data_IF_984240424217
#
_entry.id   IF_984240424217
#
_cell.length_a   1.000
_cell.length_b   1.000
_cell.length_c   1.000
_cell.angle_alpha   90.00
_cell.angle_beta   90.00
_cell.angle_gamma   90.00
#
_symmetry.space_group_name_H-M   'P 1'
#
loop_
_entity.id
_entity.type
_entity.pdbx_description
1 polymer ?
#
# COMPACT_ATOMS: atom_id res chain seq x y z
N UNK A 1 -16.37 -17.59 -3.79
CA UNK A 1 -14.49 -18.15 -3.64
C UNK A 1 -14.32 -19.00 -3.27
N UNK A 2 -14.65 -19.18 -1.99
CA UNK A 2 -15.04 -21.09 -1.62
C UNK A 2 -15.43 -22.08 -3.04
N UNK A 3 -15.51 -21.55 -4.31
CA UNK A 3 -15.93 -22.40 -5.12
C UNK A 3 -15.16 -22.44 -6.45
N UNK A 4 -13.77 -21.80 -6.57
CA UNK A 4 -12.87 -21.87 -6.92
C UNK A 4 -12.40 -23.34 -6.76
N UNK A 5 -13.03 -24.26 -6.95
CA UNK A 5 -12.24 -25.80 -6.69
C UNK A 5 -11.32 -26.69 -8.13
N UNK A 6 -10.36 -27.38 -7.49
CA UNK A 6 -9.65 -28.04 -8.99
C UNK A 6 -10.44 -28.73 -9.86
N UNK A 7 -12.02 -28.81 -9.61
CA UNK A 7 -12.77 -29.17 -10.41
C UNK A 7 -13.28 -28.33 -11.70
N UNK A 8 -13.16 -26.91 -11.58
CA UNK A 8 -13.45 -26.12 -12.43
C UNK A 8 -12.91 -25.86 -13.80
N UNK A 9 -13.91 -25.80 -14.86
CA UNK A 9 -13.32 -25.63 -16.48
C UNK A 9 -12.87 -24.65 -16.47
N UNK A 10 -12.37 -24.20 -17.91
CA UNK A 10 -11.96 -22.99 -18.35
C UNK A 10 -13.06 -22.31 -18.58
N UNK A 11 -14.02 -22.92 -19.17
CA UNK A 11 -15.42 -21.98 -19.64
C UNK A 11 -16.48 -21.80 -18.39
N UNK A 12 -16.06 -22.25 -17.77
CA UNK A 12 -16.95 -21.99 -16.05
C UNK A 12 -15.90 -20.81 -15.86
N UNK A 13 -14.44 -20.64 -15.79
CA UNK A 13 -13.59 -20.01 -15.40
C UNK A 13 -14.38 -18.34 -16.12
N UNK A 14 -14.18 -18.77 -17.41
CA UNK A 14 -14.73 -17.57 -18.25
C UNK A 14 -16.19 -17.12 -18.37
N UNK A 15 -16.97 -17.40 -17.62
CA UNK A 15 -18.45 -17.35 -16.79
C UNK A 15 -17.99 -16.89 -15.76
N UNK A 16 -17.20 -17.33 -14.96
CA UNK A 16 -17.75 -16.42 -13.90
C UNK A 16 -16.86 -15.06 -13.90
N UNK A 17 -15.48 -15.15 -14.34
CA UNK A 17 -14.48 -13.70 -15.04
C UNK A 17 -16.13 -12.90 -15.68
N UNK A 18 -16.67 -12.99 -16.20
CA UNK A 18 -18.09 -12.44 -17.02
C UNK A 18 -18.72 -11.90 -16.04
N UNK A 19 -19.26 -12.56 -15.08
CA UNK A 19 -20.06 -12.85 -14.10
C UNK A 19 -19.64 -11.28 -13.27
N UNK A 20 -18.61 -11.67 -12.45
CA UNK A 20 -18.07 -10.75 -11.80
C UNK A 20 -17.60 -9.24 -12.20
N UNK A 21 -17.29 -9.01 -13.22
CA UNK A 21 -16.93 -8.41 -14.21
C UNK A 21 -18.25 -7.66 -14.38
N UNK A 22 -19.43 -8.08 -15.01
CA UNK A 22 -20.39 -7.23 -15.54
C UNK A 22 -21.21 -6.58 -13.99
N UNK A 23 -21.07 -7.54 -12.87
CA UNK A 23 -21.46 -6.50 -11.26
C UNK A 23 -20.69 -6.04 -10.35
N UNK A 24 -19.57 -5.63 -11.15
CA UNK A 24 -18.60 -4.63 -10.72
C UNK A 24 -18.25 -3.64 -11.43
N UNK A 25 -18.25 -3.61 -12.62
CA UNK A 25 -18.06 -2.58 -13.54
C UNK A 25 -20.01 -1.99 -13.90
N UNK A 26 -20.94 -2.49 -13.39
CA UNK A 26 -22.01 -1.50 -13.90
C UNK A 26 -22.30 -0.38 -12.35
N UNK A 27 -21.62 -0.57 -11.37
CA UNK A 27 -20.90 0.48 -10.78
C UNK A 27 -20.26 1.35 -10.17
N UNK A 28 -19.01 1.28 -11.26
CA UNK A 28 -17.81 1.26 -11.02
C UNK A 28 -17.86 2.74 -11.02
N UNK A 29 -18.45 3.87 -11.34
CA UNK A 29 -18.79 5.40 -11.25
C UNK A 29 -18.70 5.35 -9.47
N UNK A 30 -18.85 4.30 -8.91
CA UNK A 30 -19.12 4.76 -7.89
C UNK A 30 -17.95 5.05 -6.76
N UNK A 31 -17.16 4.23 -7.38
CA UNK A 31 -15.27 4.23 -6.98
C UNK A 31 -14.93 5.98 -7.21
N UNK A 32 -15.39 6.14 -8.53
CA UNK A 32 -15.03 7.55 -8.74
C UNK A 32 -15.68 8.85 -8.12
N UNK A 33 -16.91 8.61 -7.53
CA UNK A 33 -17.69 9.59 -7.03
C UNK A 33 -17.12 9.50 -5.55
N UNK A 34 -16.67 8.32 -5.00
CA UNK A 34 -16.20 8.41 -3.57
C UNK A 34 -14.56 9.11 -2.98
N UNK A 35 -13.85 8.65 -4.64
CA UNK A 35 -12.67 9.92 -4.40
C UNK A 35 -13.15 11.52 -4.86
N UNK A 36 -13.74 11.73 -5.77
CA UNK A 36 -14.27 13.32 -5.89
C UNK A 36 -14.38 13.53 -4.21
N UNK A 37 -15.99 12.99 -3.97
CA UNK A 37 -16.28 13.20 -2.35
C UNK A 37 -14.97 13.60 -1.82
N UNK A 38 -14.23 12.43 -1.26
CA UNK A 38 -13.13 13.00 -0.54
C UNK A 38 -12.36 13.81 -0.67
N UNK A 39 -11.78 14.28 -1.77
CA UNK A 39 -11.07 15.63 -2.65
C UNK A 39 -11.79 16.45 -2.40
N UNK A 40 -12.72 16.90 -2.68
CA UNK A 40 -14.02 18.12 -2.54
C UNK A 40 -14.32 18.47 -1.10
N UNK A 41 -14.84 17.47 0.04
CA UNK A 41 -14.82 17.69 0.93
C UNK A 41 -13.58 18.17 2.06
N UNK A 42 -12.38 17.43 1.24
CA UNK A 42 -11.04 17.87 1.60
C UNK A 42 -10.53 18.98 1.72
N UNK A 43 -10.68 19.46 0.24
CA UNK A 43 -10.39 20.53 -0.45
C UNK A 43 -11.12 21.75 0.27
N UNK A 44 -12.43 21.44 0.38
CA UNK A 44 -13.54 22.67 1.41
C UNK A 44 -13.12 23.07 2.64
N UNK A 45 -12.56 22.10 3.50
CA UNK A 45 -12.19 22.18 4.53
C UNK A 45 -10.98 22.91 4.87
N UNK A 46 -10.09 22.37 3.83
CA UNK A 46 -8.90 23.50 3.18
C UNK A 46 -9.09 24.63 3.55
N UNK A 47 -10.14 25.13 2.16
CA UNK A 47 -10.30 26.57 2.13
C UNK A 47 -11.18 27.10 3.67
N UNK A 48 -12.08 26.39 3.89
CA UNK A 48 -12.16 27.09 5.37
C UNK A 48 -11.24 27.52 6.60
N UNK A 49 -10.89 26.83 6.51
CA UNK A 49 -9.54 26.89 7.68
C UNK A 49 -8.59 27.43 7.31
N UNK A 50 -8.28 27.85 5.85
CA UNK A 50 -7.40 29.45 5.45
C UNK A 50 -8.15 30.53 6.00
N UNK A 51 -9.11 30.32 5.51
CA UNK A 51 -10.40 31.92 6.21
C UNK A 51 -10.25 31.84 7.18
N UNK A 52 -9.58 31.39 8.29
CA UNK A 52 -9.91 31.70 9.81
C UNK A 52 -8.11 32.05 10.15
N UNK A 53 -7.47 32.47 9.01
CA UNK A 53 -5.73 33.03 9.77
C UNK A 53 -4.92 32.48 10.27
N UNK A 54 -5.67 30.78 10.17
CA UNK A 54 -4.60 29.97 11.00
C UNK A 54 -3.20 30.03 10.41
N UNK A 55 -2.45 29.83 11.53
CA UNK A 55 -0.87 29.78 11.33
C UNK A 55 -0.55 28.55 10.18
N UNK A 56 -1.01 27.89 10.39
CA UNK A 56 -0.94 26.66 9.71
C UNK A 56 -1.57 25.44 9.14
N UNK A 57 -2.97 25.92 8.38
CA UNK A 57 -4.22 25.60 7.54
C UNK A 57 -3.26 23.84 7.18
N UNK A 58 -2.38 23.32 6.72
CA UNK A 58 -1.84 22.17 6.34
C UNK A 58 -2.03 21.00 7.30
N UNK A 59 -1.51 21.83 8.63
CA UNK A 59 -1.30 20.55 9.98
C UNK A 59 -2.84 20.43 10.23
N UNK A 60 -3.60 21.56 10.08
CA UNK A 60 -4.86 21.62 10.91
C UNK A 60 -5.63 20.81 10.37
N UNK A 61 -5.69 20.67 8.55
CA UNK A 61 -6.45 19.93 8.32
C UNK A 61 -5.79 18.43 8.33
N UNK A 62 -4.82 17.97 8.34
CA UNK A 62 -3.93 16.54 8.66
C UNK A 62 -4.48 16.23 10.19
N UNK A 63 -4.67 17.30 11.63
CA UNK A 63 -5.37 16.93 12.15
C UNK A 63 -7.07 16.08 12.36
N UNK A 64 -7.36 17.08 11.36
CA UNK A 64 -8.93 16.38 11.33
C UNK A 64 -8.53 15.20 10.76
N UNK A 65 -7.98 15.25 9.57
CA UNK A 65 -7.97 13.53 8.82
C UNK A 65 -7.18 12.48 9.84
N UNK A 66 -6.36 12.70 10.86
CA UNK A 66 -5.75 11.75 11.53
C UNK A 66 -7.14 11.24 12.20
N UNK A 67 -7.57 12.09 12.66
CA UNK A 67 -8.63 11.86 13.63
C UNK A 67 -9.66 10.46 13.23
N UNK A 68 -9.76 9.86 11.82
CA UNK A 68 -10.52 9.56 11.54
C UNK A 68 -9.87 8.01 11.77
N UNK A 69 -10.43 7.96 13.26
CA UNK A 69 -9.97 6.31 13.78
C UNK A 69 -10.63 5.50 13.32
N UNK A 70 -9.78 4.40 13.03
CA UNK A 70 -10.39 3.22 12.53
C UNK A 70 -10.57 2.91 10.44
N UNK A 71 -9.12 3.33 10.25
CA UNK A 71 -9.59 3.38 8.97
C UNK A 71 -9.12 1.93 8.32
N UNK A 72 -9.86 1.54 7.36
CA UNK A 72 -10.34 -0.19 7.08
C UNK A 72 -9.24 -1.06 6.86
N UNK A 73 -8.35 0.16 6.22
CA UNK A 73 -6.92 -0.11 5.33
C UNK A 73 -5.98 -0.91 6.70
N UNK A 74 -6.65 -0.28 8.02
CA UNK A 74 -5.73 -0.64 8.84
C UNK A 74 -5.95 -2.18 9.62
N UNK A 75 -7.18 -2.69 9.48
CA UNK A 75 -7.67 -3.66 10.13
C UNK A 75 -6.82 -4.85 9.88
N UNK A 76 -6.33 -5.22 8.39
CA UNK A 76 -5.21 -6.45 8.48
C UNK A 76 -4.05 -6.27 9.51
N UNK A 77 -3.39 -4.58 9.70
CA UNK A 77 -2.67 -4.83 10.28
C UNK A 77 -2.56 -4.95 11.79
N UNK A 78 -4.00 -4.00 12.23
CA UNK A 78 -4.80 -4.81 13.88
C UNK A 78 -4.80 -6.30 14.13
N UNK A 79 -5.04 -6.78 12.76
CA UNK A 79 -5.52 -7.84 13.09
C UNK A 79 -4.06 -9.40 13.20
N UNK A 80 -2.91 -9.21 12.62
CA UNK A 80 -1.72 -9.73 12.33
C UNK A 80 -0.94 -8.98 13.80
N UNK A 81 -1.45 -8.01 14.25
CA UNK A 81 -0.93 -8.17 16.15
C UNK A 81 -1.14 -8.34 16.75
N UNK A 82 -2.80 -9.08 16.49
CA UNK A 82 -3.60 -9.71 17.52
C UNK A 82 -2.90 -10.87 17.53
N UNK A 83 -2.58 -11.39 16.06
CA UNK A 83 -2.21 -12.96 16.25
C UNK A 83 -0.68 -13.28 17.02
N UNK A 84 0.33 -12.24 16.44
CA UNK A 84 1.17 -11.98 17.24
C UNK A 84 1.38 -12.02 18.74
N UNK A 85 0.62 -11.37 19.49
CA UNK A 85 0.14 -11.47 20.50
C UNK A 85 -1.14 -12.30 21.15
N UNK A 86 -0.83 -13.33 20.02
CA UNK A 86 -2.49 -14.19 20.78
C UNK A 86 -1.48 -15.82 21.28
N UNK A 87 -0.31 -16.12 20.93
CA UNK A 87 0.40 -17.12 21.28
C UNK A 87 1.89 -17.25 20.36
N UNK A 88 3.19 -16.44 21.28
CA UNK A 88 3.78 -16.31 21.08
C UNK A 88 4.82 -17.20 20.42
N UNK A 89 4.85 -18.34 21.41
CA UNK A 89 4.80 -19.56 21.60
C UNK A 89 4.86 -20.36 19.81
N UNK A 90 3.75 -20.73 19.68
CA UNK A 90 3.28 -21.10 18.26
C UNK A 90 3.83 -20.17 17.36
N UNK A 91 4.02 -19.18 17.50
CA UNK A 91 5.00 -18.13 16.24
C UNK A 91 6.22 -18.45 16.13
N UNK A 92 6.98 -18.64 17.00
CA UNK A 92 8.55 -19.20 17.27
C UNK A 92 8.14 -20.35 16.43
N UNK A 93 7.92 -21.32 17.14
CA UNK A 93 8.13 -22.66 16.35
C UNK A 93 7.34 -22.56 14.88
N UNK A 94 6.67 -22.03 14.62
CA UNK A 94 5.79 -21.78 13.46
C UNK A 94 7.03 -20.67 12.03
N UNK A 95 7.18 -20.00 13.01
CA UNK A 95 8.49 -19.17 11.99
C UNK A 95 9.83 -19.99 11.58
N UNK A 96 9.57 -21.01 12.35
CA UNK A 96 11.03 -21.86 11.58
C UNK A 96 10.49 -22.82 10.30
N UNK A 97 9.62 -22.62 10.09
CA UNK A 97 9.32 -23.52 8.58
C UNK A 97 9.72 -23.02 7.54
N UNK A 98 10.48 -23.69 6.79
CA UNK A 98 10.69 -23.49 5.45
C UNK A 98 10.20 -24.09 4.18
N UNK A 99 8.67 -24.66 4.19
CA UNK A 99 7.18 -25.19 3.64
C UNK A 99 6.09 -24.85 3.64
N UNK A 100 5.38 -24.68 2.73
CA UNK A 100 3.80 -24.24 3.42
C UNK A 100 3.58 -26.02 3.42
N UNK A 101 4.32 -27.25 3.39
CA UNK A 101 3.87 -28.82 3.48
C UNK A 101 4.44 -28.14 4.90
N UNK A 102 5.29 -28.27 5.64
CA UNK A 102 5.53 -27.92 6.88
C UNK A 102 4.60 -27.16 8.00
N UNK A 103 4.39 -26.10 7.43
CA UNK A 103 3.89 -25.00 8.30
C UNK A 103 2.48 -25.86 8.48
N UNK A 104 1.71 -26.43 7.28
CA UNK A 104 0.48 -27.07 7.32
C UNK A 104 0.52 -27.92 8.72
N UNK A 105 1.33 -28.85 8.94
CA UNK A 105 1.68 -30.18 9.38
C UNK A 105 1.60 -29.61 11.12
N UNK A 106 2.77 -28.41 11.33
CA UNK A 106 3.03 -27.74 12.75
C UNK A 106 1.96 -26.95 12.90
N UNK A 107 0.74 -26.65 12.33
CA UNK A 107 -0.85 -25.57 12.70
C UNK A 107 -1.58 -26.65 12.97
N UNK A 108 -1.45 -27.99 13.05
CA UNK A 108 -2.39 -28.88 13.53
C UNK A 108 -1.83 -29.04 15.06
N UNK A 109 -0.69 -28.84 15.57
CA UNK A 109 -0.18 -28.63 17.01
C UNK A 109 -0.97 -27.51 17.84
N UNK A 110 -1.44 -26.58 16.77
CA UNK A 110 -1.37 -25.08 17.56
C UNK A 110 -3.33 -24.53 17.25
N UNK A 111 -4.14 -25.55 17.28
CA UNK A 111 -5.36 -25.04 16.67
C UNK A 111 -6.07 -24.06 17.05
N UNK A 112 -5.89 -23.81 18.40
CA UNK A 112 -6.90 -22.54 18.25
C UNK A 112 -5.64 -21.13 17.56
N UNK A 113 -4.63 -21.07 17.45
CA UNK A 113 -3.77 -20.30 16.93
C UNK A 113 -4.14 -20.51 15.24
N UNK A 114 -4.21 -21.68 14.89
CA UNK A 114 -4.80 -22.01 13.30
C UNK A 114 -5.76 -21.65 12.99
N UNK A 115 -6.85 -21.53 14.23
CA UNK A 115 -8.19 -20.82 13.71
C UNK A 115 -8.16 -19.60 13.36
N UNK A 116 -8.10 -18.38 14.26
CA UNK A 116 -7.35 -17.19 14.06
C UNK A 116 -6.47 -17.02 13.15
N UNK A 117 -5.48 -17.78 12.88
CA UNK A 117 -4.84 -17.26 11.14
C UNK A 117 -5.70 -17.79 9.94
N UNK A 118 -6.20 -18.52 9.98
CA UNK A 118 -7.30 -18.89 8.64
C UNK A 118 -8.26 -17.97 8.86
N UNK A 119 -8.62 -17.41 9.80
CA UNK A 119 -9.77 -16.02 9.70
C UNK A 119 -9.18 -15.19 9.04
N UNK A 120 -8.01 -14.39 9.77
CA UNK A 120 -6.74 -13.71 9.16
C UNK A 120 -6.70 -13.87 7.70
N UNK A 121 -6.52 -15.10 7.15
CA UNK A 121 -6.17 -15.33 5.58
C UNK A 121 -7.25 -15.36 4.80
N UNK A 122 -8.58 -15.09 5.41
CA UNK A 122 -9.93 -15.42 4.80
C UNK A 122 -9.79 -13.95 4.71
N UNK A 123 -9.90 -13.24 5.57
CA UNK A 123 -10.44 -11.48 5.52
C UNK A 123 -9.24 -10.83 4.70
N UNK A 124 -7.94 -11.27 4.76
CA UNK A 124 -6.89 -10.46 4.58
C UNK A 124 -6.16 -11.05 3.93
N UNK A 125 -5.74 -12.09 3.32
CA UNK A 125 -4.83 -12.67 2.82
C UNK A 125 -4.15 -12.66 1.63
N UNK A 126 -5.70 -11.51 0.76
CA UNK A 126 -4.81 -11.14 -0.27
C UNK A 126 -4.40 -9.94 -0.51
N UNK A 127 -3.85 -9.24 0.91
CA UNK A 127 -3.76 -8.11 1.29
C UNK A 127 -1.80 -8.05 1.36
N UNK A 128 -1.09 -7.33 -0.38
CA UNK A 128 0.55 -8.05 -0.04
C UNK A 128 1.20 -6.70 -0.52
N UNK A 129 2.12 -6.13 -0.46
CA UNK A 129 2.81 -5.19 -1.86
C UNK A 129 2.49 -5.86 -2.90
N UNK A 130 2.63 -4.93 -3.63
CA UNK A 130 1.82 -4.78 -5.25
C UNK A 130 0.40 -5.66 -5.18
N UNK A 131 -0.46 -5.70 -4.47
CA UNK A 131 -1.95 -6.06 -4.40
C UNK A 131 -2.40 -6.26 -5.89
N UNK A 132 -2.37 -5.35 -6.57
CA UNK A 132 -3.35 -5.39 -7.55
C UNK A 132 -2.43 -5.82 -8.78
N UNK A 133 -1.22 -6.19 -9.00
CA UNK A 133 -0.72 -7.60 -9.51
C UNK A 133 -1.37 -8.73 -9.72
N UNK A 134 -1.91 -9.36 -10.81
CA UNK A 134 -2.55 -10.71 -10.22
C UNK A 134 -1.21 -11.25 -10.16
N UNK A 135 -0.09 -11.38 -10.38
CA UNK A 135 1.35 -12.28 -10.77
C UNK A 135 1.85 -12.21 -8.69
N UNK A 136 1.62 -11.49 -8.44
CA UNK A 136 1.87 -11.25 -6.91
C UNK A 136 1.27 -12.54 -5.99
N UNK A 137 2.35 -12.85 -5.10
CA UNK A 137 2.42 -14.15 -4.46
C UNK A 137 1.41 -13.44 -3.26
N UNK A 138 0.33 -13.78 -2.59
CA UNK A 138 -0.37 -13.41 -1.79
C UNK A 138 -0.23 -13.90 -0.18
N UNK A 139 -0.85 -13.40 0.65
CA UNK A 139 -0.76 -14.24 2.11
C UNK A 139 -1.45 -15.30 1.87
N UNK A 140 -2.74 -15.34 1.46
CA UNK A 140 -3.71 -16.55 1.34
C UNK A 140 -2.86 -17.54 -0.28
N UNK A 141 -2.49 -17.41 -0.66
CA UNK A 141 -1.56 -18.19 -1.71
C UNK A 141 -0.04 -18.73 -0.84
N UNK A 142 0.12 -18.10 -0.21
CA UNK A 142 1.52 -18.63 0.93
C UNK A 142 1.54 -18.13 2.25
N UNK A 143 0.18 -18.91 2.95
CA UNK A 143 0.49 -18.48 4.13
C UNK A 143 1.67 -18.64 4.69
N UNK A 144 2.79 -19.30 4.73
CA UNK A 144 4.49 -19.38 5.08
C UNK A 144 4.95 -17.64 5.08
N UNK A 145 4.40 -16.76 3.88
CA UNK A 145 4.64 -15.38 4.15
C UNK A 145 4.15 -14.54 5.28
N UNK A 146 2.68 -14.76 5.34
CA UNK A 146 2.54 -14.49 6.36
C UNK A 146 2.45 -14.71 7.94
N UNK A 147 2.99 -16.28 8.10
CA UNK A 147 3.85 -16.31 9.54
C UNK A 147 4.96 -15.68 9.49
N UNK A 148 5.45 -15.67 8.44
CA UNK A 148 7.32 -15.10 8.90
C UNK A 148 6.72 -13.28 8.93
N UNK A 149 5.78 -13.01 8.36
CA UNK A 149 5.79 -11.53 8.70
C UNK A 149 5.36 -10.95 9.84
N UNK A 150 4.48 -11.83 10.56
CA UNK A 150 3.60 -11.88 11.97
C UNK A 150 5.47 -11.66 12.71
N UNK A 151 6.36 -12.73 12.70
CA UNK A 151 6.83 -12.87 13.24
C UNK A 151 8.20 -12.06 13.42
N UNK A 152 8.86 -11.06 12.17
CA UNK A 152 9.29 -9.78 11.65
C UNK A 152 8.65 -8.99 12.95
N UNK A 153 7.77 -8.45 12.95
CA UNK A 153 6.84 -7.64 13.15
C UNK A 153 6.75 -7.70 14.99
N UNK A 154 6.80 -8.87 15.26
CA UNK A 154 7.15 -9.51 16.87
C UNK A 154 8.19 -9.33 17.41
N UNK A 155 9.55 -9.23 16.50
CA UNK A 155 10.99 -9.14 16.69
C UNK A 155 11.51 -8.54 17.69
N UNK A 156 11.15 -6.86 17.64
CA UNK A 156 11.33 -5.91 18.53
C UNK A 156 10.72 -5.68 19.47
N UNK A 157 10.50 -5.88 20.66
CA UNK A 157 9.36 -5.93 21.35
C UNK A 157 9.11 -4.35 22.15
N UNK A 158 9.83 -3.69 21.90
CA UNK A 158 9.62 -1.73 22.22
C UNK A 158 8.90 -1.35 21.03
N UNK A 159 9.06 -1.89 19.55
CA UNK A 159 8.65 -1.75 18.64
C UNK A 159 7.25 -2.16 18.55
N UNK A 160 6.85 -3.04 18.68
CA UNK A 160 5.54 -4.05 18.68
C UNK A 160 4.96 -3.56 20.05
N UNK A 161 5.35 -3.10 20.90
CA UNK A 161 4.07 -2.82 21.63
C UNK A 161 3.92 -1.38 21.69
N UNK A 162 4.69 -0.29 21.02
CA UNK A 162 5.09 0.96 20.55
C UNK A 162 3.53 0.90 19.42
N UNK A 163 3.65 0.06 18.41
CA UNK A 163 3.28 0.18 17.00
C UNK A 163 1.37 -0.69 17.89
N UNK A 164 1.04 -1.47 18.11
CA UNK A 164 0.29 -2.20 19.48
C UNK A 164 -0.44 -0.76 20.25
N UNK A 165 0.38 -0.05 20.58
CA UNK A 165 0.12 1.20 21.65
C UNK A 165 -0.64 2.32 20.44
N UNK A 166 0.00 2.24 19.51
CA UNK A 166 -0.79 3.41 18.65
C UNK A 166 -1.75 2.87 17.81
N UNK A 167 -1.40 1.85 17.37
CA UNK A 167 -3.07 1.11 16.74
C UNK A 167 -4.28 0.54 17.39
N UNK A 168 -4.06 -0.29 18.48
CA UNK A 168 -5.67 -0.39 19.37
C UNK A 168 -5.90 0.54 20.59
N UNK A 169 -4.81 1.21 20.61
CA UNK A 169 -5.58 2.85 21.46
C UNK A 169 -6.16 3.76 20.56
N UNK A 170 -7.57 3.47 20.11
CA UNK A 170 -8.65 4.26 19.79
C UNK A 170 -8.56 5.43 20.89
N UNK A 171 -7.32 6.20 20.15
CA UNK A 171 -7.58 7.95 20.88
C UNK A 171 -8.35 8.82 19.87
N UNK A 172 -9.74 9.02 19.63
CA UNK A 172 -10.65 9.86 19.42
C UNK A 172 -10.04 11.06 19.42
N UNK A 173 -9.71 11.91 19.02
CA UNK A 173 -9.11 13.38 18.62
C UNK A 173 -10.40 14.07 19.30
N UNK A 174 -9.96 14.94 20.10
CA UNK A 174 -11.24 15.78 20.67
C UNK A 174 -11.32 16.81 19.21
N UNK A 175 -12.44 16.64 18.57
CA UNK A 175 -11.95 17.76 17.48
C UNK A 175 -12.52 19.41 18.21
N UNK A 176 -13.05 19.52 19.33
CA UNK A 176 -12.51 20.72 20.34
C UNK A 176 -11.94 21.10 20.22
N UNK A 177 -10.70 20.19 20.67
CA UNK A 177 -9.16 21.22 20.91
C UNK A 177 -8.36 21.18 19.78
N UNK A 178 -8.44 20.57 18.23
CA UNK A 178 -8.54 21.13 17.19
C UNK A 178 -9.24 22.40 16.89
N UNK A 179 -10.19 22.69 17.57
CA UNK A 179 -10.36 23.77 16.86
C UNK A 179 -10.26 24.56 18.06
N UNK A 180 -9.36 24.52 19.35
CA UNK A 180 -9.07 25.74 20.48
C UNK A 180 -9.15 27.11 20.25
N UNK A 181 -8.23 27.04 18.84
CA UNK A 181 -7.32 28.28 18.42
C UNK A 181 -8.55 29.54 17.17
N UNK A 182 -9.06 28.49 16.85
CA UNK A 182 -10.37 28.91 15.72
C UNK A 182 -12.20 29.49 16.42
N UNK A 183 -11.74 30.50 16.44
CA UNK A 183 -12.96 31.12 16.72
C UNK A 183 -14.34 31.41 15.89
N UNK A 184 -14.23 31.40 14.40
CA UNK A 184 -15.26 31.64 13.39
C UNK A 184 -15.18 30.52 12.48
N UNK A 185 -15.98 30.14 11.75
CA UNK A 185 -16.30 29.03 11.09
C UNK A 185 -16.18 27.90 11.63
N UNK A 186 -16.87 27.70 13.02
CA UNK A 186 -16.28 26.45 13.72
C UNK A 186 -17.09 25.46 12.98
N UNK A 187 -18.53 25.91 12.78
CA UNK A 187 -19.72 24.96 12.49
C UNK A 187 -19.50 24.15 11.03
N UNK A 188 -19.23 25.07 9.88
CA UNK A 188 -18.62 24.92 8.75
C UNK A 188 -17.56 24.46 8.68
N UNK A 189 -16.15 24.24 9.16
CA UNK A 189 -15.17 23.80 9.52
C UNK A 189 -15.59 22.01 9.85
N UNK A 190 -16.02 21.57 10.93
CA UNK A 190 -16.74 20.35 11.61
C UNK A 190 -17.55 19.94 10.61
N UNK A 191 -18.67 20.69 9.52
CA UNK A 191 -19.22 19.97 8.77
C UNK A 191 -18.71 19.46 8.03
N UNK A 192 -17.23 20.10 6.90
CA UNK A 192 -16.60 19.75 6.12
C UNK A 192 -15.80 18.55 6.54
N UNK A 193 -15.16 18.72 8.07
CA UNK A 193 -14.54 17.83 8.20
C UNK A 193 -14.93 16.60 8.66
N UNK A 194 -15.98 16.74 8.85
CA UNK A 194 -17.17 15.38 8.89
C UNK A 194 -17.58 14.66 7.68
N UNK A 195 -17.92 15.61 6.55
CA UNK A 195 -17.84 14.69 5.21
C UNK A 195 -16.14 14.57 4.47
N UNK A 196 -15.50 15.12 5.13
CA UNK A 196 -14.22 14.73 4.31
C UNK A 196 -13.72 13.03 5.06
N UNK A 197 -13.92 13.08 6.56
CA UNK A 197 -13.73 11.54 7.08
C UNK A 197 -14.80 10.78 6.43
N UNK A 198 -16.07 10.68 6.12
CA UNK A 198 -16.69 10.06 5.38
C UNK A 198 -16.51 9.71 4.34
N UNK A 199 -15.73 10.18 3.53
CA UNK A 199 -15.53 10.57 2.24
C UNK A 199 -14.31 9.48 2.41
N UNK A 200 -13.18 9.75 3.32
CA UNK A 200 -12.05 8.85 3.26
C UNK A 200 -12.09 7.25 3.38
N UNK A 201 -13.16 7.71 4.49
CA UNK A 201 -13.63 6.10 5.04
C UNK A 201 -13.92 5.11 3.74
N UNK A 202 -14.88 5.87 3.33
CA UNK A 202 -15.29 5.00 1.92
C UNK A 202 -14.43 4.62 1.27
N UNK A 203 -13.78 5.54 0.47
CA UNK A 203 -12.39 5.47 -0.18
C UNK A 203 -11.89 3.96 -0.15
N UNK A 204 -11.46 4.14 1.49
CA UNK A 204 -10.78 3.19 2.39
C UNK A 204 -12.02 1.76 2.10
N UNK A 205 -12.82 1.70 2.36
CA UNK A 205 -13.03 0.18 1.98
C UNK A 205 -13.58 -0.02 0.54
N UNK A 206 -13.96 1.05 -0.37
CA UNK A 206 -13.71 0.54 -1.64
C UNK A 206 -12.23 0.07 -2.24
N UNK A 207 -11.38 0.04 -1.88
CA UNK A 207 -9.82 -0.29 -1.87
C UNK A 207 -9.47 -1.49 -0.90
N UNK A 208 -9.94 -1.47 0.00
CA UNK A 208 -10.17 -2.98 0.70
C UNK A 208 -11.17 -4.36 -0.36
N UNK A 209 -11.92 -3.67 -0.79
CA UNK A 209 -13.00 -4.63 -1.29
C UNK A 209 -12.04 -4.99 -2.93
N UNK A 210 -11.59 -3.86 -3.75
CA UNK A 210 -10.75 -3.70 -4.67
C UNK A 210 -9.65 -5.01 -4.48
N UNK A 211 -8.67 -5.31 -3.35
CA UNK A 211 -7.97 -6.06 -3.16
C UNK A 211 -8.77 -7.54 -3.45
N UNK A 212 -9.85 -7.78 -2.79
CA UNK A 212 -10.35 -8.80 -2.65
C UNK A 212 -10.92 -9.22 -4.28
N UNK A 213 -11.20 -8.45 -4.71
CA UNK A 213 -11.76 -8.37 -6.24
C UNK A 213 -10.54 -9.53 -6.98
N UNK A 214 -9.61 -8.70 -7.02
CA UNK A 214 -8.30 -9.04 -7.52
C UNK A 214 -7.60 -10.18 -7.37
N UNK A 215 -7.84 -10.66 -6.00
CA UNK A 215 -7.46 -12.03 -6.21
C UNK A 215 -8.80 -12.77 -6.38
N UNK A 216 -9.89 -12.46 -6.12
CA UNK A 216 -11.08 -13.86 -6.92
C UNK A 216 -10.56 -13.73 -8.76
N UNK A 217 -9.84 -13.07 -9.26
CA UNK A 217 -9.38 -13.19 -10.53
C UNK A 217 -7.79 -13.91 -10.73
N UNK A 218 -7.20 -13.40 -10.04
CA UNK A 218 -6.20 -14.51 -9.04
C UNK A 218 -6.20 -15.43 -9.12
N UNK A 219 -6.66 -16.35 -8.40
CA UNK A 219 -7.91 -17.62 -8.02
C UNK A 219 -7.87 -18.01 -9.43
N UNK A 220 -9.25 -17.63 -10.39
CA UNK A 220 -9.38 -18.06 -11.68
C UNK A 220 -8.48 -18.36 -12.47
N UNK A 221 -7.43 -17.40 -12.36
CA UNK A 221 -5.89 -17.34 -13.87
C UNK A 221 -5.37 -18.57 -13.16
N UNK A 222 -4.32 -18.45 -11.85
CA UNK A 222 -4.00 -19.59 -11.67
C UNK A 222 -4.73 -21.27 -11.80
N UNK A 223 -5.94 -20.83 -11.83
CA UNK A 223 -6.67 -22.68 -12.12
C UNK A 223 -6.67 -22.45 -13.44
N UNK A 224 -6.59 -21.75 -14.38
CA UNK A 224 -6.41 -21.65 -15.89
C UNK A 224 -4.96 -22.31 -16.03
N UNK A 225 -4.34 -21.78 -15.52
CA UNK A 225 -2.42 -21.91 -15.42
C UNK A 225 -2.42 -23.25 -15.43
N UNK A 226 -3.16 -23.86 -13.86
CA UNK A 226 -3.54 -25.21 -13.55
C UNK A 226 -3.39 -26.26 -14.88
N UNK A 227 -4.65 -25.83 -15.64
CA UNK A 227 -5.69 -26.27 -16.66
C UNK A 227 -4.23 -26.59 -17.68
N UNK A 228 -3.97 -25.61 -18.11
CA UNK A 228 -2.39 -25.25 -19.32
C UNK A 228 -2.03 -26.09 -18.87
N UNK A 229 -1.03 -26.40 -17.85
CA UNK A 229 -0.16 -27.09 -17.66
C UNK A 229 -0.33 -28.19 -17.51
N UNK A 230 -1.47 -29.01 -17.03
CA UNK A 230 -2.14 -29.76 -16.95
C UNK A 230 -2.06 -30.70 -18.48
N UNK A 231 -2.13 -29.83 -19.59
CA UNK A 231 -2.38 -30.07 -20.74
C UNK A 231 -1.06 -29.84 -21.32
N UNK A 232 -0.06 -29.43 -20.50
CA UNK A 232 1.16 -29.25 -21.32
C UNK A 232 1.71 -28.22 -22.67
N UNK A 233 0.44 -27.43 -22.39
CA UNK A 233 0.74 -26.08 -22.69
C UNK A 233 1.43 -25.04 -22.47
N UNK A 234 1.80 -24.83 -21.41
CA UNK A 234 2.47 -23.90 -20.58
C UNK A 234 3.97 -24.83 -19.36
N UNK A 235 5.07 -24.35 -19.37
CA UNK A 235 6.01 -25.07 -18.89
C UNK A 235 5.46 -24.64 -17.25
N UNK A 236 5.21 -23.86 -16.40
CA UNK A 236 4.68 -23.79 -15.09
C UNK A 236 3.27 -22.81 -14.95
N UNK A 237 2.49 -23.29 -14.11
CA UNK A 237 1.48 -22.91 -13.67
C UNK A 237 1.53 -21.13 -13.69
N UNK A 238 2.37 -20.67 -13.57
CA UNK A 238 2.12 -18.72 -13.24
C UNK A 238 2.69 -18.56 -14.57
N UNK A 239 3.23 -19.39 -15.34
CA UNK A 239 3.46 -18.62 -16.69
C UNK A 239 2.30 -18.14 -17.07
N UNK A 240 0.79 -18.33 -17.07
CA UNK A 240 -0.38 -17.72 -17.15
C UNK A 240 -0.27 -16.14 -17.59
N UNK A 241 0.22 -15.75 -16.31
CA UNK A 241 0.67 -14.32 -16.08
C UNK A 241 1.23 -13.81 -17.47
N UNK A 242 1.94 -14.27 -17.90
CA UNK A 242 2.11 -13.70 -19.40
C UNK A 242 1.66 -13.70 -20.16
N UNK A 243 0.31 -14.19 -20.67
CA UNK A 243 -0.86 -14.48 -21.30
C UNK A 243 -1.93 -13.20 -21.04
N UNK A 244 -2.20 -12.70 -21.82
CA UNK A 244 -3.35 -11.69 -21.34
C UNK A 244 -5.02 -12.63 -21.35
N UNK A 245 -5.73 -12.03 -20.94
CA UNK A 245 -6.97 -12.36 -20.47
C UNK A 245 -7.67 -12.90 -21.93
N UNK A 246 -7.32 -12.37 -23.31
CA UNK A 246 -8.11 -12.83 -23.95
C UNK A 246 -7.51 -13.89 -24.49
N UNK A 247 -5.91 -14.43 -24.97
CA UNK A 247 -5.40 -15.60 -25.03
C UNK A 247 -5.58 -16.39 -23.99
N UNK A 248 -5.35 -16.41 -23.02
CA UNK A 248 -6.28 -17.01 -22.04
C UNK A 248 -7.44 -17.80 -22.19
N UNK A 249 -8.49 -16.92 -22.59
CA UNK A 249 -10.16 -17.23 -23.04
C UNK A 249 -10.22 -17.56 -24.07
N UNK A 250 -9.76 -17.23 -25.20
CA UNK A 250 -9.56 -17.00 -26.87
C UNK A 250 -8.89 -17.74 -27.45
N UNK A 251 -7.58 -17.71 -26.89
CA UNK A 251 -6.33 -18.35 -27.74
C UNK A 251 -5.90 -19.80 -28.14
N UNK A 252 -5.20 -19.76 -28.75
CA UNK A 252 -4.78 -20.97 -29.30
C UNK A 252 -3.67 -21.59 -28.62
N UNK A 253 -3.92 -22.58 -27.73
CA UNK A 253 -2.90 -23.40 -26.52
C UNK A 253 -1.43 -23.64 -27.31
N UNK A 254 -1.65 -23.68 -28.45
CA UNK A 254 -0.20 -24.25 -29.16
C UNK A 254 0.45 -23.37 -29.56
N UNK A 255 0.20 -21.88 -29.21
CA UNK A 255 1.53 -20.65 -29.26
C UNK A 255 1.81 -20.25 -28.16
N UNK A 256 1.03 -20.76 -26.60
CA UNK A 256 1.67 -20.15 -25.24
C UNK A 256 2.78 -20.15 -25.07
N UNK A 257 3.41 -21.23 -25.11
CA UNK A 257 4.90 -21.54 -24.96
C UNK A 257 5.80 -20.33 -25.80
N UNK A 258 5.11 -20.31 -27.25
CA UNK A 258 6.33 -19.11 -27.84
C UNK A 258 6.35 -17.98 -27.53
N UNK A 259 5.01 -17.08 -27.29
CA UNK A 259 4.20 -15.97 -26.92
C UNK A 259 5.12 -16.06 -25.37
N UNK A 260 5.19 -16.75 -24.10
CA UNK A 260 5.47 -16.43 -22.80
C UNK A 260 6.97 -16.77 -23.03
N UNK A 261 7.73 -17.02 -23.29
CA UNK A 261 9.09 -16.84 -23.87
C UNK A 261 9.60 -15.65 -24.20
N UNK A 262 8.71 -15.25 -25.48
CA UNK A 262 9.45 -14.06 -25.81
C UNK A 262 9.10 -12.87 -24.48
N UNK A 263 7.57 -12.74 -23.87
CA UNK A 263 7.16 -11.89 -23.16
C UNK A 263 8.38 -12.08 -21.79
N UNK A 264 8.77 -12.98 -21.37
CA UNK A 264 9.87 -13.15 -20.39
C UNK A 264 10.68 -12.36 -20.71
N UNK A 265 11.44 -12.34 -22.13
CA UNK A 265 12.36 -11.78 -22.70
C UNK A 265 12.17 -10.58 -22.53
N UNK A 266 11.44 -10.01 -22.97
CA UNK A 266 10.72 -8.50 -23.03
C UNK A 266 10.57 -7.86 -21.61
N UNK A 267 9.89 -8.77 -20.42
CA UNK A 267 9.69 -8.04 -19.60
C UNK A 267 11.22 -8.11 -18.52
N UNK A 268 12.64 -8.80 -18.89
CA UNK A 268 13.49 -8.02 -18.44
C UNK A 268 14.89 -6.86 -18.77
N UNK A 269 13.86 -6.69 -20.57
CA UNK A 269 14.46 -5.36 -20.82
C UNK A 269 13.47 -4.06 -20.28
N UNK A 270 11.89 -4.55 -19.43
CA UNK A 270 11.15 -3.16 -18.63
C UNK A 270 11.93 -3.02 -17.33
N UNK A 271 12.44 -3.90 -16.76
CA UNK A 271 13.58 -3.42 -15.77
C UNK A 271 14.38 -2.27 -15.84
N UNK A 272 14.92 -2.53 -16.87
CA UNK A 272 15.58 -1.38 -16.97
C UNK A 272 15.04 0.04 -17.64
N UNK A 273 14.09 0.23 -18.19
CA UNK A 273 12.79 1.38 -18.69
C UNK A 273 12.48 2.72 -16.90
N UNK A 274 13.21 3.75 -17.53
CA UNK A 274 12.92 4.56 -16.51
C UNK A 274 11.22 4.66 -16.47
N UNK A 275 10.67 5.06 -15.25
CA UNK A 275 9.56 5.13 -14.98
C UNK A 275 9.30 6.81 -15.54
N UNK A 276 8.63 6.31 -16.74
CA UNK A 276 8.09 7.69 -17.22
C UNK A 276 7.56 8.81 -16.55
N UNK A 277 7.72 10.00 -16.02
CA UNK A 277 6.62 11.10 -15.16
C UNK A 277 5.71 11.54 -16.25
N UNK A 278 5.97 11.32 -17.64
CA UNK A 278 4.62 11.84 -18.21
C UNK A 278 4.44 11.05 -19.94
N UNK A 279 3.70 11.06 -19.66
CA UNK A 279 3.45 9.93 -21.67
C UNK A 279 3.22 10.85 -22.13
N UNK A 280 4.31 11.22 -23.27
CA UNK A 280 3.59 12.06 -24.47
C UNK A 280 2.98 11.17 -25.21
N UNK A 281 2.14 11.46 -26.01
CA UNK A 281 1.12 10.71 -27.34
C UNK A 281 2.04 11.63 -28.34
N UNK A 282 2.19 10.52 -29.47
CA UNK A 282 2.58 10.57 -30.58
C UNK A 282 2.05 12.07 -31.42
N UNK A 283 0.55 12.12 -31.32
CA UNK A 283 -0.39 12.51 -32.49
C UNK A 283 -1.26 14.08 -32.03
N UNK A 284 -1.56 14.29 -30.78
CA UNK A 284 -1.82 15.72 -30.26
C UNK A 284 -0.85 16.33 -29.15
N UNK A 285 -0.33 17.62 -29.08
CA UNK A 285 0.35 18.80 -28.23
C UNK A 285 -0.62 18.85 -27.72
N UNK A 286 -1.20 17.69 -26.36
CA UNK A 286 -1.90 18.22 -25.17
C UNK A 286 -0.72 19.07 -24.75
N UNK A 287 -0.94 20.47 -25.04
CA UNK A 287 0.09 21.27 -24.87
C UNK A 287 -0.43 22.15 -23.01
N UNK A 288 -0.49 21.61 -22.33
CA UNK A 288 -0.58 21.89 -20.40
C UNK A 288 0.01 23.22 -19.73
N UNK A 289 0.67 23.51 -20.67
CA UNK A 289 1.36 24.77 -20.50
C UNK A 289 0.15 26.31 -20.28
N UNK A 290 -0.68 26.12 -19.95
CA UNK A 290 -1.81 27.05 -18.80
C UNK A 290 -2.15 26.69 -17.80
N UNK A 291 -1.71 25.75 -17.25
CA UNK A 291 -1.40 25.90 -15.55
C UNK A 291 -0.08 26.11 -15.60
N UNK A 292 -0.14 27.63 -15.48
CA UNK A 292 0.77 28.16 -14.52
C UNK A 292 0.53 28.09 -12.67
N UNK A 293 1.72 27.93 -11.88
CA UNK A 293 1.88 27.11 -10.57
C UNK A 293 2.17 25.77 -11.04
N UNK A 294 2.96 24.86 -11.32
CA UNK A 294 3.75 23.95 -10.80
C UNK A 294 4.44 24.71 -9.64
N UNK A 295 4.36 25.27 -8.53
CA UNK A 295 5.72 25.15 -7.68
C UNK A 295 6.95 24.79 -8.05
N UNK A 296 7.69 25.22 -8.85
CA UNK A 296 9.11 24.20 -9.17
C UNK A 296 9.84 24.68 -8.21
N UNK A 297 9.58 24.43 -6.51
CA UNK A 297 10.89 24.86 -5.57
C UNK A 297 12.25 24.68 -6.38
N UNK A 298 12.61 25.39 -6.32
CA UNK A 298 14.06 25.68 -7.31
C UNK A 298 14.64 24.56 -6.62
N UNK A 299 15.32 23.29 -7.37
CA UNK A 299 16.29 22.59 -7.25
C UNK A 299 17.49 23.34 -7.19
N UNK A 300 17.89 24.12 -6.07
CA UNK A 300 19.24 24.96 -5.92
C UNK A 300 19.99 23.85 -6.13
N UNK A 301 21.19 23.92 -6.84
CA UNK A 301 22.10 22.75 -7.19
C UNK A 301 23.10 22.57 -6.27
N UNK A 302 22.93 23.01 -4.80
CA UNK A 302 24.19 22.93 -3.57
C UNK A 302 22.97 22.79 -2.44
N UNK A 303 21.90 22.31 -2.31
CA UNK A 303 21.42 22.48 -0.89
C UNK A 303 21.58 20.71 -0.88
N UNK A 304 21.93 20.10 0.66
CA UNK A 304 21.61 18.85 0.99
C UNK A 304 20.33 18.88 1.78
N UNK A 305 19.23 19.52 1.06
CA UNK A 305 17.52 19.95 1.64
C UNK A 305 16.99 19.70 0.51
N UNK A 306 16.08 18.38 1.13
CA UNK A 306 15.40 18.03 0.26
C UNK A 306 13.80 18.42 0.63
N UNK A 307 12.82 19.07 -0.14
CA UNK A 307 11.53 19.34 0.28
C UNK A 307 10.26 18.61 -0.06
N UNK A 308 9.28 18.38 0.63
CA UNK A 308 7.89 17.89 0.44
C UNK A 308 7.26 18.18 1.06
N UNK A 309 5.70 17.40 1.54
CA UNK A 309 4.42 17.77 2.02
C UNK A 309 4.95 16.87 3.62
N UNK A 310 4.95 17.73 4.51
CA UNK A 310 4.71 17.31 5.61
C UNK A 310 3.67 16.13 5.93
N UNK A 311 3.89 15.15 6.41
CA UNK A 311 2.61 14.01 6.14
C UNK A 311 2.08 13.32 7.65
N UNK A 312 3.50 12.88 8.25
CA UNK A 312 3.27 12.53 9.60
C UNK A 312 4.50 13.18 10.20
N UNK A 313 3.85 13.71 11.36
CA UNK A 313 4.86 14.19 12.44
C UNK A 313 5.85 13.70 13.32
N UNK A 314 7.15 14.40 13.46
CA UNK A 314 7.89 13.88 14.39
C UNK A 314 9.53 13.93 13.56
N UNK A 315 10.99 13.87 13.74
CA UNK A 315 11.85 14.14 13.54
C UNK A 315 12.74 12.67 13.59
N UNK A 316 13.26 12.33 12.87
CA UNK A 316 13.96 11.04 12.64
C UNK A 316 15.19 11.24 12.13
N UNK A 317 16.70 10.94 13.27
CA UNK A 317 17.52 10.58 12.23
C UNK A 317 18.38 9.31 11.98
N UNK A 318 18.64 8.80 10.62
CA UNK A 318 18.87 7.14 10.80
C UNK A 318 19.46 7.58 9.50
N UNK A 319 19.95 6.22 9.01
CA UNK A 319 20.61 5.80 7.49
C UNK A 319 19.33 5.67 6.55
N UNK A 320 19.27 5.97 5.54
CA UNK A 320 18.56 5.85 4.62
C UNK A 320 18.79 4.08 3.90
N UNK A 321 17.39 3.57 3.41
CA UNK A 321 17.28 2.73 2.27
C UNK A 321 16.16 2.86 1.18
N UNK A 322 17.21 2.74 0.21
CA UNK A 322 15.95 2.92 -1.06
C UNK A 322 15.31 1.78 -1.22
N UNK A 323 14.49 1.49 -0.83
CA UNK A 323 13.65 0.11 -1.20
C UNK A 323 13.26 0.45 -3.04
N UNK A 324 13.73 -0.58 -3.79
CA UNK A 324 12.80 -0.45 -5.42
C UNK A 324 12.02 -1.80 -5.36
N UNK A 325 11.99 -2.21 -4.90
CA UNK A 325 11.29 -3.89 -4.96
C UNK A 325 10.95 -4.05 -3.39
N UNK A 326 9.59 -3.99 -3.36
CA UNK A 326 8.65 -4.30 -2.09
C UNK A 326 9.01 -5.86 -1.98
N UNK A 327 8.29 -6.68 -2.84
CA UNK A 327 8.28 -8.21 -2.45
C UNK A 327 9.81 -8.79 -2.17
N UNK A 328 11.04 -8.19 -2.34
CA UNK A 328 12.25 -8.72 -1.55
C UNK A 328 12.62 -7.18 -0.92
N UNK A 329 12.16 -6.60 0.01
CA UNK A 329 12.98 -5.52 0.40
C UNK A 329 14.43 -5.63 1.18
N UNK A 330 15.41 -4.28 1.01
CA UNK A 330 16.38 -4.57 2.10
C UNK A 330 16.00 -4.70 3.58
N UNK A 331 16.87 -4.52 4.48
CA UNK A 331 16.65 -4.63 6.12
C UNK A 331 16.20 -2.78 6.12
N UNK A 332 15.34 -3.01 6.72
CA UNK A 332 14.32 -1.18 6.93
C UNK A 332 14.27 -1.08 8.21
N UNK A 333 14.74 -1.94 9.39
CA UNK A 333 14.53 -1.71 10.93
C UNK A 333 15.60 -0.55 11.11
N UNK A 334 14.66 0.31 11.99
CA UNK A 334 15.91 1.53 12.28
C UNK A 334 16.08 2.31 11.28
N UNK A 335 15.81 2.24 9.83
CA UNK A 335 16.34 3.02 8.71
C UNK A 335 15.27 3.82 8.34
N UNK A 336 15.49 5.27 7.67
CA UNK A 336 14.63 5.97 6.76
C UNK A 336 14.16 5.13 5.42
N UNK A 337 13.17 4.98 5.04
CA UNK A 337 12.75 4.40 4.08
C UNK A 337 12.58 5.64 3.14
N UNK A 338 13.33 5.09 1.86
CA UNK A 338 12.97 6.21 0.34
C UNK A 338 12.45 5.12 -0.26
N UNK A 339 11.37 6.03 -1.13
CA UNK A 339 10.50 4.99 -1.60
C UNK A 339 9.77 5.96 -3.24
N UNK A 340 9.92 5.90 -4.45
CA UNK A 340 8.66 6.09 -5.53
C UNK A 340 7.53 6.06 -5.10
N UNK A 341 6.82 5.08 -4.67
CA UNK A 341 5.67 5.29 -4.16
C UNK A 341 4.99 3.98 -3.12
N UNK A 342 4.15 3.98 -2.24
CA UNK A 342 4.20 2.93 -1.64
C UNK A 342 2.74 2.48 -1.56
N UNK A 343 2.40 0.86 -1.80
CA UNK A 343 1.54 -0.13 -1.44
C UNK A 343 0.79 0.01 0.01
N UNK A 344 -0.57 -0.13 0.20
CA UNK A 344 -1.03 -0.54 1.27
C UNK A 344 0.02 -2.32 1.93
N UNK A 345 0.29 -2.68 1.48
CA UNK A 345 1.32 -3.76 1.90
C UNK A 345 2.90 -3.62 2.68
N UNK A 346 3.15 -1.61 2.12
CA UNK A 346 4.01 -1.67 2.86
C UNK A 346 4.23 -1.63 4.54
N UNK A 347 3.29 -1.88 5.35
CA UNK A 347 2.97 -1.20 6.72
C UNK A 347 4.03 -2.01 7.43
N UNK A 348 4.77 -3.23 7.80
CA UNK A 348 5.38 -4.02 8.16
C UNK A 348 7.22 -3.33 8.23
N UNK A 349 7.33 -2.86 6.68
CA UNK A 349 8.68 -2.45 7.00
C UNK A 349 8.28 -0.71 7.18
N UNK A 350 7.68 0.11 7.07
CA UNK A 350 7.06 1.00 8.09
C UNK A 350 7.20 0.96 9.24
N UNK A 351 6.58 -0.19 10.40
CA UNK A 351 6.62 -0.18 11.25
C UNK A 351 7.83 -0.42 12.38
N UNK A 352 9.03 -1.08 11.50
CA UNK A 352 10.29 -1.16 12.42
C UNK A 352 10.94 0.00 11.43
N UNK A 353 10.56 0.79 10.72
CA UNK A 353 11.48 2.44 10.15
C UNK A 353 11.88 3.15 10.97
N UNK A 354 12.62 3.99 11.12
CA UNK A 354 12.34 5.48 11.67
C UNK A 354 12.09 6.08 10.98
N UNK A 355 11.48 6.28 9.57
CA UNK A 355 11.08 7.70 8.71
C UNK A 355 10.74 6.79 7.08
N UNK A 356 9.70 7.47 6.55
CA UNK A 356 9.44 7.48 5.33
C UNK A 356 9.64 8.81 4.45
N UNK A 357 10.19 8.56 3.58
CA UNK A 357 10.37 9.86 2.48
C UNK A 357 9.68 9.28 0.77
N UNK A 358 8.83 10.02 0.48
CA UNK A 358 8.22 9.06 -0.70
C UNK A 358 7.97 9.94 -1.63
N UNK A 359 8.38 9.60 -3.16
CA UNK A 359 8.50 10.92 -4.34
C UNK A 359 7.19 11.21 -4.75
N UNK A 360 6.05 10.15 -4.79
CA UNK A 360 4.55 10.64 -4.59
C UNK A 360 4.11 10.13 -3.41
N UNK A 361 3.13 11.44 -3.81
CA UNK A 361 1.93 11.45 -2.57
C UNK A 361 1.53 12.76 -2.39
N UNK A 362 0.13 13.00 -1.31
CA UNK A 362 -0.12 14.01 -0.90
C UNK A 362 -0.79 13.49 0.36
N UNK A 363 -1.20 14.32 1.44
CA UNK A 363 -1.73 14.68 2.72
C UNK A 363 -2.91 12.98 2.65
N UNK A 364 -3.30 13.22 1.43
CA UNK A 364 -4.69 11.76 1.20
C UNK A 364 -3.90 10.52 0.49
N UNK A 365 -2.70 11.07 0.52
CA UNK A 365 -1.82 9.10 -0.15
C UNK A 365 -1.97 8.37 0.70
N UNK A 366 -1.69 7.32 0.11
CA UNK A 366 -1.65 5.70 1.20
C UNK A 366 0.04 5.76 2.41
N UNK A 367 1.34 6.00 1.71
CA UNK A 367 1.81 6.49 2.15
C UNK A 367 1.76 7.38 3.47
N UNK A 368 0.85 8.43 3.56
CA UNK A 368 0.23 9.61 4.32
C UNK A 368 -0.22 8.89 5.54
N UNK A 369 -1.24 7.98 5.10
CA UNK A 369 -2.36 7.93 6.07
C UNK A 369 -1.84 6.75 6.93
N UNK A 370 -1.22 6.14 6.12
CA UNK A 370 -0.31 4.66 7.59
C UNK A 370 0.75 5.42 8.04
N UNK A 371 2.26 6.30 7.82
CA UNK A 371 2.85 6.66 9.00
C UNK A 371 2.14 7.39 10.05
N UNK A 372 0.79 7.90 9.53
CA UNK A 372 0.32 8.92 10.96
C UNK A 372 0.04 7.86 11.72
N UNK A 373 -1.33 6.57 11.26
CA UNK A 373 -1.36 5.68 12.42
C UNK A 373 -0.46 4.68 13.16
N UNK A 374 0.38 4.73 12.53
CA UNK A 374 1.88 4.35 12.85
C UNK A 374 2.72 5.31 13.73
N UNK A 375 2.69 6.73 13.27
CA UNK A 375 3.34 7.58 14.31
C UNK A 375 4.65 7.39 13.82
N UNK A 376 5.27 7.54 12.59
CA UNK A 376 6.30 7.46 11.67
C UNK A 376 6.21 9.18 11.56
N UNK A 377 7.46 9.10 11.50
CA UNK A 377 7.72 10.47 10.69
C UNK A 377 8.04 10.44 9.19
N UNK A 378 6.91 11.20 8.36
CA UNK A 378 6.80 11.03 7.22
C UNK A 378 6.89 12.46 5.92
N UNK A 379 7.27 12.56 4.68
CA UNK A 379 7.31 13.46 4.09
C UNK A 379 7.17 13.05 2.89
N UNK A 380 6.51 13.41 2.18
CA UNK A 380 5.62 12.52 0.91
C UNK A 380 5.79 13.83 -0.60
N UNK A 381 5.73 13.69 -1.67
CA UNK A 381 6.07 14.20 -2.53
C UNK A 381 7.51 14.72 -2.64
N UNK A 382 8.10 14.35 -2.44
CA UNK A 382 9.88 14.55 -2.37
C UNK A 382 10.23 14.25 -3.65
N UNK A 383 10.64 15.54 -4.62
CA UNK A 383 10.58 14.91 -6.08
C UNK A 383 12.07 14.36 -6.36
N UNK A 384 12.28 13.38 -7.06
CA UNK A 384 13.56 12.72 -7.55
C UNK A 384 14.42 12.28 -5.83
N UNK A 385 13.27 12.01 -4.80
CA UNK A 385 14.48 11.50 -3.70
C UNK A 385 14.78 9.98 -4.24
N UNK A 386 14.74 9.34 -4.61
CA UNK A 386 15.14 7.93 -4.82
C UNK A 386 16.37 7.75 -5.63
N UNK A 387 16.80 8.99 -7.02
CA UNK A 387 17.81 9.22 -7.26
C UNK A 387 19.09 10.12 -7.05
N UNK A 388 18.41 10.83 -6.18
CA UNK A 388 19.65 11.71 -5.08
C UNK A 388 19.97 11.08 -4.01
N UNK A 389 18.91 10.59 -3.51
CA UNK A 389 19.29 9.85 -1.67
C UNK A 389 19.95 8.52 -2.27
N UNK A 390 21.24 7.49 -1.54
CA UNK A 390 21.57 6.26 -1.77
C UNK A 390 21.29 6.23 -0.25
N UNK A 391 21.35 4.60 -0.47
CA UNK A 391 21.62 3.44 0.60
C UNK A 391 22.91 4.28 0.98
N UNK A 392 22.71 3.76 2.65
CA UNK A 392 23.60 4.48 3.62
C UNK A 392 23.74 6.11 3.60
N UNK A 393 23.23 6.72 3.45
CA UNK A 393 23.38 8.16 3.72
C UNK A 393 22.45 8.49 5.00
N UNK A 394 23.14 9.45 5.46
CA UNK A 394 22.40 9.52 6.73
C UNK A 394 21.88 10.95 6.43
N UNK A 395 20.53 10.66 6.94
CA UNK A 395 19.21 11.37 6.70
C UNK A 395 18.41 12.06 7.76
N UNK A 396 18.71 13.59 8.09
CA UNK A 396 17.39 14.13 9.25
C UNK A 396 16.11 14.21 8.63
N UNK A 397 15.19 13.43 8.69
CA UNK A 397 13.59 13.59 8.07
C UNK A 397 12.58 14.34 9.69
N UNK A 398 12.44 15.61 8.55
CA UNK A 398 11.58 16.20 9.80
C UNK A 398 10.40 16.29 9.56
N UNK A 399 9.46 15.54 9.76
CA UNK A 399 7.81 15.21 8.88
C UNK A 399 7.17 16.75 9.11
N UNK A 400 7.48 17.05 10.29
CA UNK A 400 6.90 18.52 10.72
C UNK A 400 6.75 19.52 9.68
N UNK A 401 7.93 19.56 9.22
CA UNK A 401 7.72 20.96 8.08
C UNK A 401 7.97 20.75 6.78
N UNK A 402 8.26 18.74 6.50
CA UNK A 402 7.88 18.51 5.50
C UNK A 402 10.17 18.36 5.02
N UNK A 403 10.74 18.48 5.62
CA UNK A 403 12.03 18.63 5.09
C UNK A 403 12.89 17.39 5.25
N UNK A 404 13.60 17.30 4.05
CA UNK A 404 14.71 16.07 4.39
C UNK A 404 15.97 16.48 3.98
N UNK A 405 17.31 16.46 4.85
CA UNK A 405 18.48 17.02 5.31
C UNK A 405 19.34 15.77 5.09
N UNK A 406 19.96 15.61 3.83
CA UNK A 406 21.55 14.61 3.74
C UNK A 406 22.54 15.22 4.85
N UNK A 407 22.51 14.78 5.64
CA UNK A 407 23.62 14.75 7.06
C UNK A 407 25.23 14.65 6.74
N UNK A 408 24.87 13.30 5.98
CA UNK A 408 26.29 12.84 5.79
C UNK A 408 25.99 12.05 4.47
N UNK A 409 26.83 12.18 3.23
CA UNK A 409 26.87 10.73 2.28
C UNK A 409 27.68 9.97 2.81
N UNK A 410 27.27 8.77 2.07
CA UNK A 410 27.78 7.45 1.89
C UNK A 410 28.71 7.72 0.86
N UNK A 411 29.74 7.34 0.98
CA UNK A 411 31.17 7.29 0.06
C UNK A 411 30.99 6.26 -1.34
#
# INVERSE_FOLDING_TARGET
REHITSDISLEEIKKLYSEISDKVLSGWDITLLNDLYAFVFTGLLKSEIKKTGAADPEKKVNDFISGISNIESMKPVKAMLKLADYDRKALESLSACQTEKELKEKLEDHIPFKEKFYEYINLYGDRSPEELKLETVTFRESPLLLIKKIADLSSDEEIFRKTKASLLNETQKDTDSILSDIKSRRKMIRYFASKAATGIMNREISRLNRTRIYGMVRSMFIRAGEIFFENGSIDAIRDVFYLTRDEIFDGNEDTFSSLINQRKQDYTGFYDLPAFSRLVFEHNEFDRKKLSRVHASSVSSDTNVLYGTASSAGIAKAEAVVVRDACNPPETKGKIIVAKMTDPGWVFMLSNSAGIISEKGSLLSHTAIISRELKIPAVVGVKDASEIIKDGDIIELDGNSGTVTICRKEK
#
